data_IF_606952599037
#
_entry.id   IF_606952599037
#
_cell.length_a   1.000
_cell.length_b   1.000
_cell.length_c   1.000
_cell.angle_alpha   90.00
_cell.angle_beta   90.00
_cell.angle_gamma   90.00
#
_symmetry.space_group_name_H-M   'P 1'
#
loop_
_entity.id
_entity.type
_entity.pdbx_description
1 polymer ?
#
# COMPACT_ATOMS: atom_id res chain seq x y z
N UNK A 1 11.73 12.16 -32.63
CA UNK A 1 11.82 11.75 -32.24
C UNK A 1 11.34 11.66 -31.29
N UNK A 2 11.11 11.09 -30.89
CA UNK A 2 11.05 11.52 -30.45
C UNK A 2 11.42 11.13 -29.03
N UNK A 3 10.59 10.93 -28.91
CA UNK A 3 10.90 11.44 -27.59
C UNK A 3 10.97 10.54 -27.09
N UNK A 4 11.14 10.48 -26.60
CA UNK A 4 10.50 9.90 -25.57
C UNK A 4 10.30 9.82 -24.88
N UNK A 5 9.45 10.10 -24.57
CA UNK A 5 8.84 10.13 -23.79
C UNK A 5 9.32 9.86 -22.81
N UNK A 6 10.08 10.53 -21.71
CA UNK A 6 10.13 10.04 -20.64
C UNK A 6 8.91 10.59 -19.90
N UNK A 7 8.76 8.77 -19.48
CA UNK A 7 7.73 8.87 -18.54
C UNK A 7 8.34 9.18 -17.55
N UNK A 8 7.17 9.92 -16.16
CA UNK A 8 7.23 10.34 -15.10
C UNK A 8 8.25 8.79 -14.67
N UNK A 9 8.86 8.47 -13.78
CA UNK A 9 8.47 7.39 -13.08
C UNK A 9 7.38 7.22 -12.28
N UNK A 10 6.84 5.78 -12.38
CA UNK A 10 5.87 5.66 -10.98
C UNK A 10 6.25 5.48 -9.82
N UNK A 11 5.82 6.01 -9.10
CA UNK A 11 5.67 5.90 -7.41
C UNK A 11 5.30 4.19 -7.49
N UNK A 12 6.52 3.50 -6.86
CA UNK A 12 5.83 1.84 -6.27
C UNK A 12 6.07 1.70 -4.54
N UNK A 13 5.21 1.41 -4.34
CA UNK A 13 4.82 0.81 -3.10
C UNK A 13 4.39 -0.74 -2.74
N UNK A 14 5.35 -1.11 -1.83
CA UNK A 14 5.46 -2.24 -1.37
C UNK A 14 4.33 -2.32 0.12
N UNK A 15 2.99 -2.81 -0.19
CA UNK A 15 2.35 -2.70 1.09
C UNK A 15 2.23 -4.46 1.21
N UNK A 16 2.50 -5.14 2.73
CA UNK A 16 2.12 -5.62 3.20
C UNK A 16 1.15 -6.48 4.16
N UNK A 17 0.00 -6.89 3.94
CA UNK A 17 -1.18 -7.41 4.77
C UNK A 17 -0.75 -8.41 6.09
N UNK A 18 -1.02 -8.24 6.77
CA UNK A 18 -0.98 -9.26 8.01
C UNK A 18 -2.35 -9.27 8.80
N UNK A 19 -2.62 -11.06 8.37
CA UNK A 19 -3.79 -11.19 9.22
C UNK A 19 -3.26 -11.76 10.87
N UNK A 20 -3.29 -11.17 11.91
CA UNK A 20 -3.27 -11.97 13.33
C UNK A 20 -3.94 -11.37 14.30
N UNK A 21 -4.23 -12.51 15.13
CA UNK A 21 -5.37 -11.86 16.40
C UNK A 21 -6.99 -11.85 16.16
N UNK A 22 -6.91 -11.87 14.63
CA UNK A 22 -8.51 -11.40 13.67
C UNK A 22 -8.24 -9.63 13.39
N UNK A 23 -7.36 -9.51 13.44
CA UNK A 23 -7.10 -8.20 12.96
C UNK A 23 -6.14 -8.19 11.63
N UNK A 24 -6.18 -7.50 10.60
CA UNK A 24 -6.01 -7.28 9.58
C UNK A 24 -4.66 -6.14 9.81
N UNK A 25 -3.64 -6.08 9.61
CA UNK A 25 -2.04 -4.98 9.58
C UNK A 25 -1.78 -4.73 8.52
N UNK A 26 -1.23 -2.89 7.83
CA UNK A 26 -1.20 -3.17 7.19
C UNK A 26 0.24 -2.26 7.22
N UNK A 27 1.33 -2.84 6.33
CA UNK A 27 2.51 -1.78 6.73
C UNK A 27 3.14 -1.70 5.10
N UNK A 28 3.62 -0.33 5.17
CA UNK A 28 4.33 -0.32 3.49
C UNK A 28 6.03 0.14 3.70
N UNK A 29 6.34 -0.34 2.90
CA UNK A 29 8.07 -0.13 2.99
C UNK A 29 8.60 1.06 2.95
N UNK A 30 8.20 1.79 1.55
CA UNK A 30 8.57 3.01 0.86
C UNK A 30 8.07 4.04 2.05
N UNK A 31 6.54 4.01 2.56
CA UNK A 31 6.35 5.23 3.30
C UNK A 31 6.52 5.27 4.55
N UNK A 32 6.88 3.53 5.39
CA UNK A 32 7.10 3.81 6.70
C UNK A 32 5.50 3.78 7.77
N UNK A 33 4.06 3.34 6.90
CA UNK A 33 3.20 3.58 6.95
C UNK A 33 3.32 2.31 8.25
N UNK A 34 2.90 2.15 9.37
CA UNK A 34 2.33 1.12 9.70
C UNK A 34 0.96 1.34 10.50
N UNK A 35 0.16 0.51 10.89
CA UNK A 35 -1.14 0.61 11.91
C UNK A 35 -2.22 0.73 10.82
N UNK A 36 -2.43 0.79 9.84
CA UNK A 36 -4.17 0.80 9.26
C UNK A 36 -4.40 -0.99 10.16
N UNK A 37 -5.33 -0.93 10.79
CA UNK A 37 -5.96 -1.63 11.32
C UNK A 37 -7.17 -1.92 11.07
N UNK A 38 -7.83 -3.40 11.12
CA UNK A 38 -9.22 -3.17 11.07
C UNK A 38 -9.42 -4.95 10.86
N UNK A 39 -10.59 -5.02 10.90
CA UNK A 39 -11.00 -6.88 11.11
C UNK A 39 -11.67 -6.62 9.33
N UNK A 40 -11.35 -5.78 8.73
CA UNK A 40 -11.80 -6.90 7.27
C UNK A 40 -10.71 -6.18 6.38
N UNK A 41 -10.32 -6.68 5.87
CA UNK A 41 -9.08 -6.15 4.74
C UNK A 41 -9.83 -5.44 3.49
N UNK A 42 -10.74 -5.65 3.18
CA UNK A 42 -11.04 -4.00 2.52
C UNK A 42 -11.38 -3.02 2.95
N UNK A 43 -11.41 -3.21 3.93
CA UNK A 43 -11.26 -1.64 4.88
C UNK A 43 -10.00 -0.78 5.03
N UNK A 44 -9.33 -1.73 5.20
CA UNK A 44 -7.86 -1.98 5.69
C UNK A 44 -7.35 -1.52 3.84
N UNK A 45 -7.42 -1.75 2.97
CA UNK A 45 -7.46 -1.67 1.43
C UNK A 45 -7.16 -0.43 1.09
N UNK A 46 -8.76 0.15 1.44
CA UNK A 46 -9.14 1.21 1.21
C UNK A 46 -8.51 2.39 1.69
N UNK A 47 -8.19 2.12 3.40
CA UNK A 47 -7.40 2.96 4.08
C UNK A 47 -5.80 2.98 3.56
N UNK A 48 -5.17 2.11 3.21
CA UNK A 48 -3.97 2.37 2.71
C UNK A 48 -4.20 3.66 1.08
N UNK A 49 -4.68 3.08 0.62
CA UNK A 49 -4.58 3.74 -1.02
C UNK A 49 -5.15 5.00 -0.09
N UNK A 50 -5.96 5.39 0.32
CA UNK A 50 -6.37 6.72 0.81
C UNK A 50 -5.39 7.38 1.17
N UNK A 51 -4.83 6.72 2.41
CA UNK A 51 -3.09 7.26 2.48
C UNK A 51 -2.01 7.47 1.84
N UNK A 52 -1.63 6.88 0.69
CA UNK A 52 -0.92 6.79 0.03
C UNK A 52 -0.93 7.89 -1.04
N UNK A 53 -2.10 8.22 -1.27
CA UNK A 53 -2.63 9.08 -1.77
C UNK A 53 -1.97 10.20 -1.50
N UNK A 54 -2.47 10.47 -0.09
CA UNK A 54 -1.78 11.71 0.54
C UNK A 54 -0.69 11.62 0.15
N UNK A 55 0.33 10.74 0.85
CA UNK A 55 1.69 10.79 0.57
C UNK A 55 2.52 11.26 -0.68
N UNK A 56 1.38 10.52 -1.54
CA UNK A 56 2.22 11.02 -2.96
C UNK A 56 1.53 12.05 -3.54
N UNK A 57 0.80 13.15 -2.76
CA UNK A 57 0.10 13.84 -3.37
C UNK A 57 -0.68 14.34 -4.52
N UNK A 58 -1.29 13.09 -4.81
CA UNK A 58 -1.92 12.83 -5.71
C UNK A 58 -1.27 12.32 -7.17
N UNK A 59 0.01 11.82 -6.77
CA UNK A 59 0.56 11.24 -8.04
C UNK A 59 0.53 10.13 -8.39
N UNK A 60 0.42 9.49 -9.64
CA UNK A 60 0.22 8.15 -10.05
C UNK A 60 1.01 7.26 -9.16
N UNK A 61 0.44 6.00 -8.64
CA UNK A 61 1.46 4.97 -8.32
C UNK A 61 0.89 3.61 -8.19
N UNK A 62 1.85 2.60 -8.08
CA UNK A 62 0.97 1.44 -7.97
C UNK A 62 1.62 0.62 -6.77
N UNK A 63 0.84 -0.21 -5.96
CA UNK A 63 0.75 -0.48 -4.68
C UNK A 63 0.72 -2.31 -5.28
N UNK A 64 2.12 -2.98 -5.11
CA UNK A 64 2.24 -4.32 -4.98
C UNK A 64 1.85 -4.72 -3.54
N UNK A 65 0.83 -5.98 -3.31
CA UNK A 65 0.53 -6.07 -2.34
C UNK A 65 1.06 -7.41 -2.00
N UNK A 66 1.24 -7.89 -0.58
CA UNK A 66 1.62 -9.04 -0.19
C UNK A 66 0.79 -9.36 0.58
N UNK A 67 0.19 -10.63 0.97
CA UNK A 67 -0.41 -11.09 1.90
C UNK A 67 -0.27 -12.36 3.18
N UNK A 68 0.05 -11.82 4.32
CA UNK A 68 0.66 -13.37 5.19
C UNK A 68 -0.45 -13.37 5.69
N UNK A 69 -0.53 -14.59 6.46
CA UNK A 69 -1.34 -14.96 7.42
C UNK A 69 -0.72 -15.77 8.23
N UNK A 70 -0.43 -15.39 9.87
CA UNK A 70 -0.23 -15.91 10.96
C UNK A 70 -1.06 -16.71 11.31
N UNK A 71 -0.58 -17.74 11.84
CA UNK A 71 -1.30 -18.83 12.34
C UNK A 71 -0.77 -19.82 13.82
N UNK A 72 -1.20 -19.91 14.39
CA UNK A 72 -0.75 -19.94 15.71
C UNK A 72 -1.29 -21.26 16.24
#
# INVERSE_FOLDING_TARGET
MLRILKSNPIMIAHVTYTFEDQIWVAECDEVGMVGYQGNSLEKVKKLVKEGLQVFFEDQPFEVIESITMRMN
#
